data_IF_476262023418
#
_entry.id   IF_476262023418
#
_cell.length_a   1.000
_cell.length_b   1.000
_cell.length_c   1.000
_cell.angle_alpha   90.00
_cell.angle_beta   90.00
_cell.angle_gamma   90.00
#
_symmetry.space_group_name_H-M   'P 1'
#
loop_
_entity.id
_entity.type
_entity.pdbx_description
1 polymer ?
#
# COMPACT_ATOMS: atom_id res chain seq x y z
N UNK A 1 9.64 -10.89 -16.60
CA UNK A 1 8.52 -10.25 -16.60
C UNK A 1 8.42 -8.47 -15.84
N UNK A 2 8.18 -7.73 -16.49
CA UNK A 2 8.19 -6.44 -16.69
C UNK A 2 8.03 -5.76 -15.02
N UNK A 3 6.77 -6.64 -14.37
CA UNK A 3 6.71 -6.44 -12.95
C UNK A 3 7.72 -6.39 -11.96
N UNK A 4 8.80 -7.43 -12.22
CA UNK A 4 9.86 -8.23 -11.20
C UNK A 4 11.14 -6.85 -11.74
N UNK A 5 10.79 -6.22 -13.18
CA UNK A 5 12.20 -5.52 -12.92
C UNK A 5 12.04 -4.40 -12.34
N UNK A 6 10.65 -3.81 -12.45
CA UNK A 6 10.59 -2.41 -11.86
C UNK A 6 10.67 -2.65 -10.30
N UNK A 7 10.16 -3.68 -9.72
CA UNK A 7 10.57 -3.61 -8.69
C UNK A 7 11.75 -3.85 -8.26
N UNK A 8 12.60 -4.63 -9.02
CA UNK A 8 14.15 -4.78 -9.26
C UNK A 8 14.74 -3.46 -8.73
N UNK A 9 14.57 -2.47 -10.14
CA UNK A 9 14.97 -1.35 -9.82
C UNK A 9 15.03 -0.54 -8.87
N UNK A 10 13.43 -0.69 -8.29
CA UNK A 10 13.41 0.05 -6.79
C UNK A 10 14.81 -0.12 -5.86
N UNK A 11 14.26 -1.56 -5.88
CA UNK A 11 15.27 -2.05 -4.97
C UNK A 11 17.02 -1.52 -4.95
N UNK A 12 16.84 -1.91 -6.09
CA UNK A 12 18.56 -1.46 -6.42
C UNK A 12 18.55 0.14 -6.17
N UNK A 13 17.70 0.85 -6.55
CA UNK A 13 17.85 2.41 -5.97
C UNK A 13 17.64 2.37 -4.73
N UNK A 14 17.50 1.71 -3.76
CA UNK A 14 17.22 1.76 -2.37
C UNK A 14 18.79 1.20 -1.40
N UNK A 15 18.99 0.20 -2.31
CA UNK A 15 20.05 -0.38 -1.94
C UNK A 15 21.37 0.55 -2.24
N UNK A 16 20.90 1.58 -3.62
CA UNK A 16 22.04 2.61 -3.18
C UNK A 16 22.54 3.75 -2.38
N UNK A 17 21.19 4.01 -2.07
CA UNK A 17 20.67 5.19 -1.02
C UNK A 17 21.18 4.11 0.38
N UNK A 18 21.67 3.33 0.43
CA UNK A 18 21.91 2.71 1.62
C UNK A 18 23.24 2.57 1.72
N UNK A 19 24.35 2.82 0.64
CA UNK A 19 25.58 3.04 0.46
C UNK A 19 26.09 4.69 0.58
N UNK A 20 25.33 5.09 0.64
CA UNK A 20 25.64 6.71 0.67
C UNK A 20 26.70 7.00 2.15
N UNK A 21 28.14 7.34 1.31
CA UNK A 21 28.70 7.55 2.59
C UNK A 21 28.55 8.22 3.79
N UNK A 22 28.12 9.63 3.00
CA UNK A 22 27.53 10.68 4.39
C UNK A 22 26.68 10.11 5.24
N UNK A 23 26.95 10.35 6.54
CA UNK A 23 25.69 9.53 7.34
C UNK A 23 24.54 10.83 7.23
N UNK A 24 24.88 11.60 7.46
CA UNK A 24 23.96 12.95 7.01
C UNK A 24 23.31 12.86 6.15
N UNK A 25 23.75 12.83 4.84
CA UNK A 25 23.26 13.04 3.39
C UNK A 25 22.51 11.94 3.68
N UNK A 26 23.01 10.53 3.46
CA UNK A 26 22.25 9.20 3.61
C UNK A 26 20.95 9.32 4.64
N UNK A 27 20.93 10.15 5.83
CA UNK A 27 19.79 10.42 6.49
C UNK A 27 18.74 11.03 5.98
N UNK A 28 19.02 12.50 5.21
CA UNK A 28 18.03 12.95 4.56
C UNK A 28 18.08 12.45 3.35
N UNK A 29 18.55 11.29 2.74
CA UNK A 29 17.53 10.94 1.73
C UNK A 29 16.74 9.91 2.15
N UNK A 30 17.05 9.26 3.58
CA UNK A 30 16.43 7.83 3.65
C UNK A 30 14.70 8.28 3.78
N UNK A 31 14.91 9.78 4.83
CA UNK A 31 13.77 10.57 5.02
C UNK A 31 12.77 11.22 4.34
N UNK A 32 13.59 11.66 2.92
CA UNK A 32 12.55 11.93 1.92
C UNK A 32 11.85 10.81 0.80
N UNK A 33 12.24 9.76 1.20
CA UNK A 33 12.05 8.32 0.24
C UNK A 33 11.03 7.92 1.53
N UNK A 34 11.30 7.97 2.80
CA UNK A 34 9.61 7.43 4.01
C UNK A 34 9.15 7.90 3.88
N UNK A 35 8.78 9.51 3.62
CA UNK A 35 7.80 10.21 3.41
C UNK A 35 6.82 10.44 2.12
N UNK A 36 7.74 10.19 1.02
CA UNK A 36 7.37 10.18 0.09
C UNK A 36 6.53 8.99 -0.74
N UNK A 37 7.38 7.67 -0.08
CA UNK A 37 6.32 6.27 0.21
C UNK A 37 5.64 6.17 0.80
N UNK A 38 5.79 6.74 1.77
CA UNK A 38 4.42 6.69 2.86
C UNK A 38 2.91 7.86 2.15
N UNK A 39 2.90 8.40 1.49
CA UNK A 39 2.38 8.89 0.85
C UNK A 39 1.34 7.88 -0.66
N UNK A 40 2.51 7.65 -1.15
CA UNK A 40 2.33 6.76 -1.67
C UNK A 40 1.82 5.51 -1.87
N UNK A 41 1.95 4.73 -0.82
CA UNK A 41 1.30 3.16 -0.47
C UNK A 41 -0.13 3.99 0.61
N UNK A 42 -0.26 5.28 0.65
CA UNK A 42 -1.85 5.21 0.69
C UNK A 42 -2.70 5.16 -0.52
N UNK A 43 -1.97 5.98 -1.08
CA UNK A 43 -3.02 6.38 -2.74
C UNK A 43 -3.11 4.97 -3.41
N UNK A 44 -1.78 3.95 -3.40
CA UNK A 44 -1.77 2.39 -3.75
C UNK A 44 -3.13 1.48 -3.08
N UNK A 45 -3.13 1.57 -1.48
CA UNK A 45 -4.33 0.83 -0.87
C UNK A 45 -5.23 1.58 -1.62
N UNK A 46 -5.93 2.52 -1.96
CA UNK A 46 -6.74 3.09 -2.24
C UNK A 46 -7.17 2.41 -3.54
N UNK A 47 -6.37 2.53 -4.19
CA UNK A 47 -6.32 1.95 -5.40
C UNK A 47 -6.46 0.02 -5.69
N UNK A 48 -5.86 -0.13 -4.75
CA UNK A 48 -5.91 -1.93 -4.50
C UNK A 48 -7.19 -1.92 -4.11
N UNK A 49 -7.56 -1.35 -3.15
CA UNK A 49 -9.25 -1.68 -2.70
C UNK A 49 -10.47 -1.10 -3.12
N UNK A 50 -10.20 -0.64 -4.75
CA UNK A 50 -11.18 -0.27 -5.29
C UNK A 50 -11.37 -1.49 -6.57
N UNK A 51 -9.78 -2.07 -6.81
CA UNK A 51 -9.75 -3.12 -7.62
C UNK A 51 -10.17 -4.46 -6.78
N UNK A 52 -10.32 -4.47 -5.47
CA UNK A 52 -10.78 -5.70 -4.51
C UNK A 52 -11.72 -5.97 -5.07
N UNK A 53 -12.27 -4.41 -4.75
CA UNK A 53 -14.30 -4.13 -4.68
C UNK A 53 -14.79 -4.91 -5.99
N UNK A 54 -13.90 -4.42 -6.63
CA UNK A 54 -14.61 -4.67 -8.12
C UNK A 54 -14.27 -6.29 -8.47
N UNK A 55 -13.31 -7.02 -8.38
CA UNK A 55 -13.29 -8.12 -8.51
C UNK A 55 -14.90 -9.01 -7.87
N UNK A 56 -14.04 -8.70 -6.59
CA UNK A 56 -15.46 -9.13 -5.54
C UNK A 56 -17.19 -8.94 -5.92
N UNK A 57 -16.80 -8.06 -6.74
CA UNK A 57 -18.53 -7.83 -7.28
C UNK A 57 -18.96 -8.13 -8.28
N UNK A 58 -17.71 -8.02 -9.26
CA UNK A 58 -18.05 -8.11 -10.77
C UNK A 58 -18.02 -10.35 -11.11
N UNK A 59 -16.93 -10.85 -10.30
CA UNK A 59 -16.16 -11.74 -10.25
C UNK A 59 -17.11 -13.09 -9.17
N UNK A 60 -17.10 -12.15 -8.21
CA UNK A 60 -17.64 -13.55 -6.78
C UNK A 60 -16.76 -13.84 -6.61
N UNK A 61 -15.02 -13.53 -6.43
CA UNK A 61 -14.28 -14.25 -6.44
C UNK A 61 -13.94 -14.45 -4.40
N UNK A 62 -13.50 -15.26 -4.25
CA UNK A 62 -13.07 -15.44 -2.44
C UNK A 62 -12.53 -14.00 -1.95
N UNK A 63 -12.05 -13.55 -0.62
CA UNK A 63 -11.30 -13.24 -0.21
C UNK A 63 -9.59 -13.82 -0.05
N UNK A 64 -9.84 -14.76 -0.44
CA UNK A 64 -8.24 -15.90 -0.70
C UNK A 64 -8.30 -15.51 -2.11
N UNK A 65 -8.95 -16.22 -3.14
CA UNK A 65 -8.56 -15.61 -4.53
C UNK A 65 -7.90 -14.46 -4.82
N UNK A 66 -8.95 -13.00 -4.52
CA UNK A 66 -8.29 -11.76 -4.47
C UNK A 66 -6.76 -11.42 -3.96
N UNK A 67 -6.68 -12.13 -2.73
CA UNK A 67 -5.49 -11.82 -2.34
C UNK A 67 -4.17 -12.44 -2.93
N UNK A 68 -4.50 -13.77 -3.40
CA UNK A 68 -3.38 -14.41 -4.70
C UNK A 68 -3.34 -13.14 -5.89
N UNK A 69 -4.51 -12.76 -6.62
CA UNK A 69 -4.73 -11.79 -7.87
C UNK A 69 -3.80 -10.93 -7.49
N UNK A 70 -4.10 -10.31 -5.66
CA UNK A 70 -3.73 -9.03 -5.62
C UNK A 70 -2.05 -8.57 -5.04
N UNK A 71 -1.42 -9.86 -4.80
CA UNK A 71 -0.32 -10.25 -4.24
C UNK A 71 -0.33 -9.69 -2.92
N UNK A 72 -1.63 -10.23 -2.13
CA UNK A 72 -1.18 -9.52 -0.36
C UNK A 72 -2.21 -10.37 0.19
N UNK A 73 -1.47 -10.66 1.69
CA UNK A 73 -2.70 -11.61 2.54
C UNK A 73 -4.02 -11.38 2.31
N UNK A 74 -4.47 -11.90 2.79
CA UNK A 74 -6.21 -12.51 3.10
C UNK A 74 -6.50 -11.39 3.79
N UNK A 75 -5.71 -11.34 5.24
CA UNK A 75 -6.16 -9.89 6.11
C UNK A 75 -6.50 -8.71 5.44
N UNK A 76 -5.31 -8.31 4.49
CA UNK A 76 -5.11 -7.63 3.67
C UNK A 76 -6.64 -6.77 2.86
N UNK A 77 -6.68 -8.11 2.61
CA UNK A 77 -8.11 -7.64 1.77
C UNK A 77 -9.38 -7.26 2.65
N UNK A 78 -9.73 -8.26 3.47
CA UNK A 78 -10.26 -7.82 4.33
C UNK A 78 -10.43 -6.27 4.33
N UNK A 79 -9.62 -6.08 5.00
CA UNK A 79 -9.41 -4.95 5.62
C UNK A 79 -9.40 -3.51 4.56
N UNK A 80 -9.01 -3.88 3.41
CA UNK A 80 -9.55 -3.29 2.10
C UNK A 80 -11.05 -2.97 1.41
N UNK A 81 -11.74 -4.46 1.87
CA UNK A 81 -12.93 -4.26 1.41
C UNK A 81 -13.48 -3.54 2.48
N UNK A 82 -13.39 -3.78 4.02
CA UNK A 82 -13.91 -2.93 4.93
C UNK A 82 -13.57 -1.58 4.70
N UNK A 83 -12.36 -1.46 4.97
CA UNK A 83 -12.13 0.57 4.51
C UNK A 83 -12.80 0.98 3.65
N UNK A 84 -13.03 0.83 2.60
CA UNK A 84 -13.29 0.92 0.88
C UNK A 84 -15.24 1.50 1.29
N UNK A 85 -15.55 0.39 2.09
CA UNK A 85 -17.20 0.65 2.45
C UNK A 85 -17.31 1.77 3.72
N UNK A 86 -16.14 1.59 4.53
CA UNK A 86 -16.20 2.92 5.62
C UNK A 86 -15.77 4.30 5.38
N UNK A 87 -14.94 3.98 4.10
CA UNK A 87 -14.10 5.38 3.49
C UNK A 87 -15.17 6.63 3.92
N UNK A 88 -16.32 6.39 3.63
CA UNK A 88 -17.36 7.67 3.64
C UNK A 88 -16.83 8.36 5.36
N UNK A 89 -16.18 7.14 6.10
CA UNK A 89 -16.58 7.58 7.51
C UNK A 89 -14.93 7.53 8.27
N UNK A 90 -14.34 7.13 7.69
CA UNK A 90 -13.83 7.18 8.35
C UNK A 90 -13.18 7.55 9.13
N UNK A 91 -12.99 7.31 9.47
CA UNK A 91 -12.92 7.79 9.70
C UNK A 91 -12.18 8.58 10.16
N UNK A 92 -12.18 8.33 11.04
CA UNK A 92 -11.65 8.63 11.60
C UNK A 92 -11.48 8.67 12.48
N UNK A 93 -11.60 8.23 12.20
CA UNK A 93 -12.15 7.95 13.74
C UNK A 93 -11.72 8.23 13.47
N UNK A 94 -11.91 8.40 13.94
CA UNK A 94 -12.52 8.24 14.19
C UNK A 94 -12.00 8.41 15.14
N UNK A 95 -12.39 8.75 14.90
CA UNK A 95 -12.79 8.76 15.30
C UNK A 95 -12.56 8.38 15.83
N UNK A 96 -12.50 8.35 15.93
CA UNK A 96 -13.30 8.59 16.45
C UNK A 96 -12.77 8.31 16.89
N UNK A 97 -13.03 8.49 16.92
CA UNK A 97 -13.87 8.36 17.16
C UNK A 97 -13.40 7.92 17.31
N UNK A 98 -13.46 7.70 17.42
CA UNK A 98 -14.14 8.26 17.13
C UNK A 98 -14.21 8.94 17.26
N UNK A 99 -14.76 8.67 17.71
CA UNK A 99 -14.90 8.68 17.43
C UNK A 99 -14.58 9.18 17.55
N UNK A 100 -14.66 8.68 17.87
CA UNK A 100 -15.16 9.38 17.78
C UNK A 100 -15.31 9.65 17.90
#
# INVERSE_FOLDING_TARGET
>A
MADDQEVQRVFDALDAVERIADPEARSRAQAQITAATKERAARWAAERGELARRIKDEEGESVRGIAKRLGVKPATVQDLLRGYKGSGQNRPRAEGAQDG
#
